data_IF_150164092816
#
_entry.id   IF_150164092816
#
_cell.length_a   1.000
_cell.length_b   1.000
_cell.length_c   1.000
_cell.angle_alpha   90.00
_cell.angle_beta   90.00
_cell.angle_gamma   90.00
#
_symmetry.space_group_name_H-M   'P 1'
#
loop_
_entity.id
_entity.type
_entity.pdbx_description
1 polymer ?
#
# COMPACT_ATOMS: atom_id res chain seq x y z
N UNK A 1 5.83 24.90 -27.37
CA UNK A 1 5.46 24.92 -25.96
C UNK A 1 5.54 23.70 -25.02
N UNK A 2 5.48 22.71 -25.30
CA UNK A 2 5.55 21.62 -24.52
C UNK A 2 7.26 21.27 -24.09
N UNK A 3 7.85 21.30 -25.09
CA UNK A 3 9.77 20.82 -25.06
C UNK A 3 9.92 21.85 -23.82
N UNK A 4 9.69 23.35 -23.68
CA UNK A 4 10.53 23.98 -22.82
C UNK A 4 9.80 24.13 -21.54
N UNK A 5 8.15 23.73 -21.25
CA UNK A 5 8.18 23.72 -19.77
C UNK A 5 8.61 22.97 -19.00
N UNK A 6 8.69 21.45 -19.83
CA UNK A 6 9.26 20.52 -18.78
C UNK A 6 10.10 20.06 -17.91
N UNK A 7 11.53 20.90 -18.80
CA UNK A 7 12.63 20.87 -18.07
C UNK A 7 13.06 22.12 -16.98
N UNK A 8 12.07 23.19 -17.21
CA UNK A 8 11.53 24.13 -16.17
C UNK A 8 11.01 23.88 -14.93
N UNK A 9 9.91 22.52 -15.25
CA UNK A 9 9.40 22.29 -14.59
C UNK A 9 9.83 20.76 -13.27
N UNK A 10 10.95 20.49 -14.06
CA UNK A 10 12.33 18.98 -12.78
C UNK A 10 13.29 20.14 -12.75
N UNK A 11 13.73 21.39 -13.34
CA UNK A 11 14.06 22.35 -12.46
C UNK A 11 13.39 23.20 -11.53
N UNK A 12 12.38 23.17 -11.49
CA UNK A 12 11.30 23.89 -10.73
C UNK A 12 11.11 23.07 -8.95
N UNK A 13 11.22 21.86 -9.88
CA UNK A 13 10.80 20.65 -8.47
C UNK A 13 11.85 20.25 -7.71
N UNK A 14 13.26 20.11 -8.65
CA UNK A 14 14.77 20.29 -7.75
C UNK A 14 14.73 21.92 -7.11
N UNK A 15 14.59 22.64 -7.44
CA UNK A 15 14.75 24.42 -6.99
C UNK A 15 14.01 24.19 -6.08
N UNK A 16 12.47 23.63 -5.54
CA UNK A 16 11.53 24.26 -4.74
C UNK A 16 10.52 22.79 -4.03
N UNK A 17 11.96 22.51 -3.28
CA UNK A 17 11.67 21.46 -2.21
C UNK A 17 9.74 21.61 -1.68
N UNK A 18 9.81 22.64 -0.97
CA UNK A 18 8.01 22.65 -0.28
C UNK A 18 7.21 22.22 -1.82
N UNK A 19 7.59 22.79 -3.07
CA UNK A 19 6.16 22.57 -3.88
C UNK A 19 6.28 20.78 -4.71
N UNK A 20 7.42 20.68 -4.84
CA UNK A 20 7.72 19.06 -5.06
C UNK A 20 6.94 18.16 -3.37
N UNK A 21 7.07 18.30 -2.14
CA UNK A 21 6.57 18.18 -1.28
C UNK A 21 4.91 17.58 -1.51
N UNK A 22 4.40 19.46 -1.66
CA UNK A 22 3.31 19.01 -1.66
C UNK A 22 2.13 18.53 -2.80
N UNK A 23 2.95 18.06 -4.00
CA UNK A 23 2.16 17.44 -5.00
C UNK A 23 2.54 16.00 -4.61
N UNK A 24 3.27 15.24 -3.89
CA UNK A 24 3.67 13.95 -3.25
C UNK A 24 2.45 13.70 -2.77
N UNK A 25 2.43 14.61 -1.21
CA UNK A 25 0.88 14.54 -0.40
C UNK A 25 -0.18 14.43 -1.45
N UNK A 26 -0.33 15.59 -2.13
CA UNK A 26 -1.82 15.67 -2.84
C UNK A 26 -2.05 14.38 -3.94
N UNK A 27 -1.15 13.36 -4.30
CA UNK A 27 -1.05 12.41 -4.93
C UNK A 27 -0.85 10.88 -3.85
N UNK A 28 -0.73 11.31 -2.72
CA UNK A 28 -0.88 10.52 -1.91
C UNK A 28 -2.07 9.99 -1.21
N UNK A 29 -2.97 11.21 -0.85
CA UNK A 29 -4.62 11.67 -0.87
C UNK A 29 -5.15 11.02 -1.58
N UNK A 30 -4.72 11.10 -2.91
CA UNK A 30 -5.82 10.75 -3.97
C UNK A 30 -5.42 9.46 -3.89
N UNK A 31 -4.61 8.83 -3.69
CA UNK A 31 -4.00 7.33 -3.88
C UNK A 31 -5.49 6.74 -2.79
N UNK A 32 -5.18 7.52 -1.64
CA UNK A 32 -6.00 7.29 -0.03
C UNK A 32 -7.55 7.42 -0.64
N UNK A 33 -7.82 8.55 -1.29
CA UNK A 33 -8.93 8.66 -1.36
C UNK A 33 -9.90 7.72 -2.59
N UNK A 34 -9.06 6.86 -3.39
CA UNK A 34 -9.65 5.35 -4.19
C UNK A 34 -9.31 4.39 -3.49
N UNK A 35 -8.73 4.39 -2.17
CA UNK A 35 -9.33 3.04 -1.41
C UNK A 35 -10.50 3.37 -0.78
N UNK A 36 -11.12 4.46 -0.10
CA UNK A 36 -11.92 4.64 0.70
C UNK A 36 -13.17 5.11 0.03
N UNK A 37 -12.83 5.00 -1.59
CA UNK A 37 -13.94 4.98 -2.94
C UNK A 37 -14.06 3.78 -2.95
N UNK A 38 -13.31 2.78 -3.06
CA UNK A 38 -13.82 1.37 -2.98
C UNK A 38 -14.16 0.65 -2.28
N UNK A 39 -14.21 1.24 -0.07
CA UNK A 39 -14.93 0.81 0.85
C UNK A 39 -16.30 0.94 0.41
N UNK A 40 -16.28 2.71 0.41
CA UNK A 40 -18.27 3.03 0.09
C UNK A 40 -18.45 2.11 -0.83
N UNK A 41 -18.21 1.59 -2.20
CA UNK A 41 -18.62 1.11 -2.95
C UNK A 41 -19.20 -0.32 -2.60
N UNK A 42 -18.03 -0.98 -1.88
CA UNK A 42 -18.38 -2.79 -1.43
C UNK A 42 -19.55 -2.28 -0.41
N UNK A 43 -19.73 -1.22 0.13
CA UNK A 43 -20.46 -1.17 1.49
C UNK A 43 -22.07 -0.67 0.75
N UNK A 44 -22.09 -0.42 -0.30
CA UNK A 44 -23.13 0.23 -0.93
C UNK A 44 -23.70 -0.83 -2.06
N UNK A 45 -22.79 -2.14 -2.35
CA UNK A 45 -22.97 -2.94 -3.15
C UNK A 45 -24.19 -4.20 -2.15
N UNK A 46 -25.37 -4.22 -3.02
CA UNK A 46 -25.93 -5.56 -2.81
C UNK A 46 -25.82 -6.60 -3.48
N UNK A 47 -25.16 -7.81 -3.35
CA UNK A 47 -25.24 -8.93 -4.03
C UNK A 47 -26.43 -9.65 -4.47
N UNK A 48 -27.69 -9.56 -3.86
CA UNK A 48 -28.98 -9.92 -4.05
C UNK A 48 -29.44 -10.73 -5.09
N UNK A 49 -29.09 -10.02 -6.63
CA UNK A 49 -29.85 -10.21 -7.74
C UNK A 49 -28.89 -10.91 -8.21
N UNK A 50 -27.49 -11.03 -8.67
CA UNK A 50 -27.49 -12.32 -9.92
C UNK A 50 -27.19 -13.58 -9.88
N UNK A 51 -27.77 -14.91 -10.46
CA UNK A 51 -27.77 -16.33 -10.05
C UNK A 51 -26.55 -16.83 -10.70
N UNK A 52 -25.49 -16.15 -11.19
CA UNK A 52 -24.53 -16.62 -12.18
C UNK A 52 -22.81 -16.29 -11.09
N UNK A 53 -22.34 -17.19 -10.47
CA UNK A 53 -21.57 -17.14 -9.90
C UNK A 53 -20.18 -16.29 -10.07
N UNK A 54 -19.64 -16.14 -11.79
CA UNK A 54 -18.75 -16.07 -11.98
C UNK A 54 -18.73 -15.08 -12.63
N UNK A 55 -19.91 -13.97 -13.20
CA UNK A 55 -20.03 -13.12 -13.46
C UNK A 55 -19.98 -11.89 -12.48
N UNK A 56 -20.30 -12.37 -11.03
CA UNK A 56 -20.09 -11.49 -10.21
C UNK A 56 -18.94 -11.30 -9.84
N UNK A 57 -17.73 -11.76 -10.11
CA UNK A 57 -16.63 -10.99 -10.23
C UNK A 57 -16.03 -10.51 -10.99
N UNK A 58 -16.40 -10.56 -12.27
CA UNK A 58 -16.08 -9.89 -13.19
C UNK A 58 -16.53 -8.63 -13.64
N UNK A 59 -17.86 -8.86 -13.36
CA UNK A 59 -19.19 -7.42 -13.83
C UNK A 59 -19.36 -6.93 -12.42
N UNK A 60 -19.39 -5.84 -12.08
CA UNK A 60 -19.42 -5.00 -10.86
C UNK A 60 -20.59 -3.54 -11.74
N UNK A 61 -21.57 -3.32 -11.17
CA UNK A 61 -22.43 -2.40 -11.53
C UNK A 61 -22.01 -1.20 -10.50
N UNK A 62 -21.23 0.03 -11.02
CA UNK A 62 -20.21 1.34 -10.35
C UNK A 62 -21.23 2.34 -10.70
N UNK A 63 -21.44 3.10 -9.67
CA UNK A 63 -21.98 4.45 -9.86
C UNK A 63 -21.47 5.22 -10.57
N UNK A 64 -21.46 5.86 -11.41
CA UNK A 64 -20.81 6.65 -12.41
C UNK A 64 -20.38 8.07 -11.63
N UNK A 65 -20.55 8.45 -10.46
CA UNK A 65 -20.16 9.62 -9.99
C UNK A 65 -18.90 9.01 -9.66
N UNK A 66 -18.89 7.92 -8.72
CA UNK A 66 -17.90 6.98 -7.92
C UNK A 66 -16.94 6.66 -9.53
N UNK A 67 -17.14 6.15 -10.92
CA UNK A 67 -16.31 6.23 -11.50
C UNK A 67 -15.80 7.72 -12.35
N UNK A 68 -16.18 8.75 -12.48
CA UNK A 68 -15.86 10.07 -12.84
C UNK A 68 -14.78 10.43 -12.22
N UNK A 69 -15.04 10.01 -10.51
CA UNK A 69 -14.07 11.11 -9.83
C UNK A 69 -12.19 9.88 -9.65
N UNK A 70 -12.28 8.87 -10.01
CA UNK A 70 -11.39 8.34 -10.20
C UNK A 70 -10.22 8.09 -11.23
N UNK A 71 -11.48 8.57 -12.58
CA UNK A 71 -10.71 8.85 -14.09
C UNK A 71 -10.15 10.13 -14.03
N UNK A 72 -10.60 11.29 -13.27
CA UNK A 72 -10.00 12.50 -13.53
C UNK A 72 -8.66 12.58 -12.93
N UNK A 73 -8.23 12.17 -11.27
CA UNK A 73 -6.36 12.22 -11.00
C UNK A 73 -5.71 11.31 -12.30
N UNK A 74 -6.11 10.31 -12.98
CA UNK A 74 -5.65 9.15 -13.53
C UNK A 74 -5.04 10.28 -14.89
N UNK A 75 -5.39 11.00 -15.83
CA UNK A 75 -5.08 11.72 -16.76
C UNK A 75 -3.81 12.95 -16.10
N UNK A 76 -3.26 12.94 -15.68
CA UNK A 76 -2.18 14.12 -15.01
C UNK A 76 -0.99 12.81 -14.68
N UNK A 77 -1.39 11.75 -14.32
CA UNK A 77 0.18 11.16 -13.85
C UNK A 77 0.50 10.37 -15.24
N UNK A 78 -0.22 10.24 -16.45
CA UNK A 78 -0.30 9.53 -17.25
C UNK A 78 0.94 10.42 -18.29
N UNK A 79 0.56 11.64 -18.54
CA UNK A 79 1.10 12.34 -19.08
C UNK A 79 3.31 12.16 -18.56
N UNK A 80 2.66 12.61 -17.60
CA UNK A 80 4.71 12.35 -16.63
C UNK A 80 5.33 11.25 -16.49
N UNK A 81 3.99 10.47 -17.14
CA UNK A 81 4.60 9.23 -17.06
C UNK A 81 5.11 8.47 -17.96
N UNK A 82 4.53 8.82 -19.18
CA UNK A 82 4.69 8.97 -21.02
C UNK A 82 6.34 9.46 -21.00
N UNK A 83 6.27 10.58 -20.42
CA UNK A 83 7.44 11.84 -20.64
C UNK A 83 8.76 11.13 -19.81
N UNK A 84 8.53 9.92 -18.87
CA UNK A 84 9.80 9.21 -18.00
C UNK A 84 10.37 8.47 -18.96
N UNK A 85 9.34 8.07 -19.50
CA UNK A 85 9.36 6.55 -20.60
C UNK A 85 10.28 6.74 -21.92
N UNK A 86 10.32 8.07 -22.02
CA UNK A 86 10.53 8.51 -22.98
C UNK A 86 12.23 9.58 -23.38
N UNK A 87 12.78 9.21 -21.70
CA UNK A 87 13.90 9.56 -21.09
C UNK A 87 14.90 9.07 -20.77
N UNK A 88 14.41 7.60 -20.52
CA UNK A 88 15.72 6.88 -20.14
C UNK A 88 15.41 5.64 -21.02
N UNK A 89 16.57 4.61 -19.75
CA UNK A 89 16.62 3.17 -20.34
C UNK A 89 15.26 2.13 -19.69
N UNK A 90 15.14 2.08 -21.18
CA UNK A 90 13.48 1.17 -20.81
C UNK A 90 13.51 -0.25 -20.12
N UNK A 91 14.60 -1.05 -20.22
CA UNK A 91 14.63 -2.34 -19.79
C UNK A 91 14.76 -2.02 -18.09
N UNK A 92 15.61 -1.12 -17.74
CA UNK A 92 15.78 -1.36 -15.93
C UNK A 92 14.31 -0.61 -15.43
N UNK A 93 13.69 -0.11 -16.00
CA UNK A 93 12.20 0.99 -16.02
C UNK A 93 11.02 0.23 -15.83
N UNK A 94 11.05 -0.58 -16.74
CA UNK A 94 9.98 -1.68 -16.80
C UNK A 94 10.09 -2.57 -15.67
N UNK A 95 10.42 -3.40 -15.24
CA UNK A 95 10.52 -3.91 -14.24
C UNK A 95 10.15 -3.94 -12.85
N UNK A 96 9.85 -2.77 -12.52
CA UNK A 96 10.00 -2.82 -10.85
C UNK A 96 8.13 -2.89 -10.90
N UNK A 97 7.89 -4.13 -9.75
CA UNK A 97 6.68 -4.83 -9.37
C UNK A 97 5.66 -3.17 -9.27
N UNK A 98 6.03 -2.16 -9.29
CA UNK A 98 5.11 -0.78 -8.73
C UNK A 98 4.77 -0.44 -10.23
N UNK A 99 5.24 -0.31 -11.40
CA UNK A 99 5.21 0.08 -12.89
C UNK A 99 3.96 -0.95 -12.83
N UNK A 100 4.23 -2.33 -13.04
CA UNK A 100 3.39 -2.98 -13.26
C UNK A 100 1.93 -2.60 -12.31
N UNK A 101 1.90 -2.51 -11.13
CA UNK A 101 0.79 -2.11 -10.90
C UNK A 101 -0.17 -0.86 -11.46
N UNK A 102 0.83 0.15 -11.21
CA UNK A 102 -0.29 1.25 -11.63
C UNK A 102 -0.45 1.37 -13.01
N UNK A 103 0.38 0.13 -14.26
CA UNK A 103 -0.22 -0.37 -15.32
C UNK A 103 -1.56 -0.97 -15.47
N UNK A 104 -1.68 -1.99 -14.60
CA UNK A 104 -2.78 -2.76 -13.86
C UNK A 104 -3.81 -1.80 -13.39
N UNK A 105 -3.82 -0.82 -12.83
CA UNK A 105 -4.84 -0.04 -12.08
C UNK A 105 -5.18 0.94 -13.51
N UNK A 106 -4.18 1.15 -14.38
CA UNK A 106 -4.83 2.59 -15.16
C UNK A 106 -5.51 2.07 -16.53
N UNK A 107 -4.54 0.86 -17.15
CA UNK A 107 -4.74 0.15 -18.46
C UNK A 107 -6.06 0.40 -18.57
N UNK A 108 -7.17 -0.38 -17.46
CA UNK A 108 -8.48 -0.94 -17.53
C UNK A 108 -9.10 0.22 -17.69
N UNK A 109 -8.56 1.33 -16.71
CA UNK A 109 -9.61 2.88 -16.50
C UNK A 109 -9.34 3.50 -18.07
N UNK A 110 -8.35 3.43 -18.43
CA UNK A 110 -7.95 4.14 -19.90
C UNK A 110 -9.18 2.87 -21.20
N UNK A 111 -9.16 1.98 -21.13
CA UNK A 111 -10.44 1.44 -22.16
C UNK A 111 -11.49 1.15 -21.71
N UNK A 112 -11.80 1.87 -19.89
CA UNK A 112 -13.43 1.85 -19.79
C UNK A 112 -14.20 3.19 -20.58
N UNK A 113 -13.16 4.37 -20.75
CA UNK A 113 -13.25 5.26 -20.61
C UNK A 113 -13.75 5.18 -22.53
N UNK A 114 -12.86 4.50 -23.42
CA UNK A 114 -13.12 4.29 -24.76
C UNK A 114 -14.75 3.67 -25.30
N UNK A 115 -14.91 2.60 -24.35
CA UNK A 115 -15.90 1.57 -24.01
C UNK A 115 -16.91 1.84 -23.31
N UNK A 116 -18.36 1.80 -23.55
CA UNK A 116 -19.08 2.10 -22.28
C UNK A 116 -19.30 0.76 -21.28
N UNK A 117 -19.89 -0.49 -22.45
CA UNK A 117 -19.63 -1.45 -21.63
C UNK A 117 -19.33 -1.67 -21.05
N UNK A 118 -17.57 -1.81 -20.57
CA UNK A 118 -16.31 -2.44 -19.77
C UNK A 118 -16.56 -1.20 -18.35
N UNK A 119 -17.57 -0.71 -18.31
CA UNK A 119 -17.30 0.35 -17.00
C UNK A 119 -17.68 0.34 -16.32
N UNK A 120 -18.14 -1.41 -16.18
CA UNK A 120 -19.01 -2.79 -15.04
C UNK A 120 -17.89 -3.32 -14.89
N UNK A 121 -16.49 -3.46 -15.51
CA UNK A 121 -15.35 -4.38 -15.39
C UNK A 121 -15.18 -4.27 -14.36
N UNK A 122 -14.37 -4.87 -13.05
CA UNK A 122 -14.25 -5.10 -12.05
C UNK A 122 -12.22 -4.65 -12.53
N UNK A 123 -12.04 -3.76 -11.48
CA UNK A 123 -10.75 -3.11 -11.32
C UNK A 123 -10.33 -3.27 -10.23
N UNK A 124 -9.15 -3.77 -9.55
CA UNK A 124 -8.17 -4.38 -8.47
C UNK A 124 -7.60 -2.88 -7.90
N UNK A 125 -8.55 -1.86 -6.91
CA UNK A 125 -8.53 -0.48 -7.08
C UNK A 125 -7.86 -0.59 -6.07
N UNK A 126 -8.34 -1.57 -4.70
CA UNK A 126 -7.33 -1.61 -3.55
C UNK A 126 -5.98 -2.17 -3.52
N UNK A 127 -5.45 -2.54 -4.20
CA UNK A 127 -3.93 -2.48 -4.74
C UNK A 127 -3.35 -0.78 -5.14
N UNK A 128 -3.93 0.03 -5.09
CA UNK A 128 -3.36 1.19 -4.66
C UNK A 128 -3.06 1.70 -3.61
N UNK A 129 -3.31 1.10 -2.61
CA UNK A 129 -2.40 1.13 -0.88
C UNK A 129 -0.99 1.08 -1.04
N UNK A 130 -0.95 -0.28 -2.03
CA UNK A 130 0.49 -0.11 -1.75
C UNK A 130 1.47 0.95 -2.53
N UNK A 131 1.16 1.33 -3.44
CA UNK A 131 1.23 2.59 -4.37
C UNK A 131 1.37 3.63 -3.35
N UNK A 132 0.58 3.39 -2.23
CA UNK A 132 0.38 4.72 -0.88
C UNK A 132 1.48 4.66 0.25
N UNK A 133 2.16 3.48 0.18
CA UNK A 133 2.61 3.51 1.06
C UNK A 133 3.90 3.61 0.57
N UNK A 134 4.52 2.96 -0.99
CA UNK A 134 5.59 3.59 -1.42
C UNK A 134 6.10 5.19 -1.41
N UNK A 135 4.70 6.08 -2.04
CA UNK A 135 4.92 7.46 -1.96
C UNK A 135 5.11 7.98 -0.33
N UNK A 136 4.69 7.31 0.41
CA UNK A 136 4.89 7.73 1.83
C UNK A 136 6.14 7.51 2.66
N UNK A 137 6.89 6.28 2.07
CA UNK A 137 8.19 6.04 2.07
C UNK A 137 8.87 6.77 1.58
N UNK A 138 8.89 7.26 0.41
CA UNK A 138 9.44 8.36 -0.24
C UNK A 138 9.64 9.68 0.34
N UNK A 139 8.11 10.12 0.76
CA UNK A 139 7.89 11.39 1.92
C UNK A 139 8.75 11.51 2.94
N UNK A 140 8.79 10.13 3.80
CA UNK A 140 9.25 10.25 4.72
C UNK A 140 10.69 10.25 4.90
N UNK A 141 11.68 9.50 3.75
CA UNK A 141 12.81 9.67 4.10
C UNK A 141 13.20 10.91 3.38
N UNK A 142 12.31 11.97 2.27
CA UNK A 142 13.05 13.06 2.44
C UNK A 142 12.62 14.07 3.31
N UNK A 143 11.71 13.80 3.97
CA UNK A 143 11.40 14.48 5.58
C UNK A 143 12.53 14.43 6.31
N UNK A 144 13.42 13.04 6.25
CA UNK A 144 14.52 12.84 7.43
C UNK A 144 15.31 13.51 6.61
N UNK A 145 15.85 13.43 5.36
CA UNK A 145 16.98 14.75 4.64
C UNK A 145 16.77 16.11 4.65
N UNK A 146 15.31 16.73 5.27
CA UNK A 146 15.11 18.16 4.84
C UNK A 146 15.42 18.71 6.52
N UNK A 147 14.66 17.71 7.53
CA UNK A 147 14.73 17.59 9.04
C UNK A 147 15.64 17.25 9.82
N UNK A 148 17.29 17.98 9.78
CA UNK A 148 18.26 16.99 10.30
C UNK A 148 17.97 17.36 12.34
N UNK A 149 16.92 17.56 12.27
CA UNK A 149 16.73 17.65 13.94
C UNK A 149 15.03 17.19 14.33
N UNK A 150 15.42 16.52 15.40
CA UNK A 150 14.11 15.74 16.54
C UNK A 150 13.46 14.84 16.06
N UNK A 151 13.56 14.55 14.90
CA UNK A 151 12.81 12.65 14.93
C UNK A 151 13.70 11.99 14.71
N UNK A 152 14.07 10.80 15.60
CA UNK A 152 14.77 9.58 15.18
C UNK A 152 14.46 8.82 14.08
N UNK A 153 15.76 8.02 13.03
CA UNK A 153 15.10 7.41 12.12
C UNK A 153 14.62 6.21 12.22
N UNK A 154 14.59 5.75 13.66
CA UNK A 154 13.75 4.51 13.94
C UNK A 154 12.04 5.14 13.88
N UNK A 155 11.75 6.00 14.82
CA UNK A 155 10.16 6.01 14.43
C UNK A 155 9.86 5.94 12.98
N UNK A 156 10.41 6.13 11.93
CA UNK A 156 10.31 6.63 10.92
C UNK A 156 10.05 4.58 10.16
N UNK A 157 10.98 4.19 10.50
CA UNK A 157 10.66 2.79 10.38
C UNK A 157 9.37 1.96 10.84
N UNK A 158 9.07 2.61 12.00
CA UNK A 158 8.01 1.36 12.74
C UNK A 158 6.81 2.28 12.07
N UNK A 159 7.17 3.46 11.59
CA UNK A 159 5.95 4.23 10.72
C UNK A 159 5.57 3.35 9.59
N UNK A 160 6.67 3.11 8.62
CA UNK A 160 6.29 2.53 7.55
C UNK A 160 5.66 1.09 7.48
N UNK A 161 6.52 0.19 8.83
CA UNK A 161 6.27 -1.20 9.54
C UNK A 161 4.68 -1.16 9.43
N UNK A 162 4.30 -0.44 10.37
CA UNK A 162 2.76 -0.50 10.74
C UNK A 162 1.68 0.24 9.18
N UNK A 163 2.13 0.80 8.35
CA UNK A 163 2.17 1.12 7.02
C UNK A 163 1.57 -0.61 6.67
N UNK A 164 2.59 -1.00 6.22
CA UNK A 164 2.50 -2.26 5.23
C UNK A 164 1.58 -3.39 6.22
N UNK A 165 1.82 -3.66 7.39
CA UNK A 165 0.53 -4.22 7.91
C UNK A 165 -0.58 -3.66 7.72
N UNK A 166 -1.43 -2.61 7.65
CA UNK A 166 -2.28 -1.94 7.20
C UNK A 166 -2.66 -2.22 5.98
N UNK A 167 -1.43 -2.34 4.76
CA UNK A 167 -1.46 -2.55 3.28
C UNK A 167 -1.89 -3.83 3.39
N UNK A 168 -1.27 -4.64 4.06
CA UNK A 168 -1.57 -6.48 3.79
C UNK A 168 -3.09 -6.75 4.26
N UNK A 169 -3.34 -6.19 5.04
CA UNK A 169 -4.79 -5.99 5.91
C UNK A 169 -5.53 -5.84 5.01
N UNK A 170 -5.82 -4.81 4.20
CA UNK A 170 -6.34 -4.36 3.72
C UNK A 170 -6.46 -4.78 1.87
N UNK A 171 -6.16 -5.66 1.73
CA UNK A 171 -5.52 -6.03 0.62
C UNK A 171 -6.00 -7.49 0.40
N UNK A 172 -5.60 -8.21 1.91
CA UNK A 172 -6.70 -9.42 1.98
C UNK A 172 -8.13 -9.21 2.58
N UNK A 173 -8.47 -8.29 2.96
CA UNK A 173 -10.00 -7.98 3.37
C UNK A 173 -11.02 -8.04 1.71
N UNK A 174 -9.87 -6.74 1.33
CA UNK A 174 -10.68 -6.68 -0.50
C UNK A 174 -10.96 -7.75 -1.13
N UNK A 175 -9.45 -8.45 -1.22
CA UNK A 175 -9.69 -9.53 -2.31
C UNK A 175 -10.17 -10.63 -1.88
N UNK A 176 -10.12 -11.15 -0.25
CA UNK A 176 -11.52 -12.26 -0.14
C UNK A 176 -12.65 -12.06 -0.01
N UNK A 177 -13.04 -10.70 0.41
CA UNK A 177 -14.46 -10.22 0.05
C UNK A 177 -14.91 -10.65 -1.16
N UNK A 178 -14.02 -9.74 -2.05
CA UNK A 178 -14.39 -9.59 -3.42
C UNK A 178 -14.42 -10.93 -4.41
N UNK A 179 -13.82 -12.06 -3.90
CA UNK A 179 -13.30 -13.32 -4.69
C UNK A 179 -14.98 -13.94 -3.72
N UNK A 180 -15.01 -13.99 -2.71
CA UNK A 180 -16.31 -14.99 -1.68
C UNK A 180 -17.72 -14.12 -2.24
N UNK A 181 -17.46 -13.58 -2.88
CA UNK A 181 -19.19 -13.07 -3.94
C UNK A 181 -19.52 -13.78 -4.60
N UNK A 182 -18.75 -14.47 -5.08
CA UNK A 182 -19.02 -15.70 -6.03
C UNK A 182 -19.47 -17.03 -5.68
N UNK A 183 -19.16 -17.32 -3.84
CA UNK A 183 -19.57 -18.02 -3.10
C UNK A 183 -20.98 -18.09 -2.89
N UNK A 184 -21.48 -19.57 -2.17
CA UNK A 184 -22.85 -19.68 -1.42
C UNK A 184 -23.24 -18.61 -0.38
N UNK A 185 -22.06 -18.08 0.25
CA UNK A 185 -22.41 -17.19 1.65
C UNK A 185 -21.45 -16.32 1.02
N UNK A 186 -22.20 -15.31 0.85
CA UNK A 186 -21.38 -13.59 0.81
C UNK A 186 -20.46 -13.26 2.15
N UNK A 187 -19.44 -12.94 2.05
CA UNK A 187 -18.73 -12.49 3.18
C UNK A 187 -18.90 -10.97 3.16
N UNK A 188 -19.68 -10.28 4.85
CA UNK A 188 -19.04 -8.98 5.31
C UNK A 188 -18.07 -8.09 4.93
N UNK A 189 -17.26 -7.41 4.82
CA UNK A 189 -16.56 -6.65 4.89
C UNK A 189 -15.94 -7.25 6.11
N UNK A 190 -16.66 -6.66 7.16
CA UNK A 190 -15.88 -6.70 8.69
C UNK A 190 -15.82 -8.08 8.73
N UNK A 191 -16.43 -9.82 8.36
CA UNK A 191 -16.04 -10.68 8.85
C UNK A 191 -14.89 -10.88 7.80
N UNK A 192 -14.95 -10.50 7.01
CA UNK A 192 -13.04 -10.25 5.86
C UNK A 192 -12.21 -9.81 6.34
N UNK A 193 -12.40 -8.44 7.50
CA UNK A 193 -11.35 -8.00 7.83
C UNK A 193 -10.78 -8.83 9.46
N UNK A 194 -12.16 -9.81 10.13
CA UNK A 194 -11.85 -10.37 11.16
C UNK A 194 -10.71 -11.38 10.78
N UNK A 195 -11.21 -11.97 9.41
CA UNK A 195 -10.48 -13.39 9.23
C UNK A 195 -8.75 -12.72 9.26
N UNK A 196 -8.36 -12.17 8.15
CA UNK A 196 -7.34 -11.39 7.94
C UNK A 196 -6.39 -11.23 8.97
N UNK A 197 -6.99 -10.51 10.19
CA UNK A 197 -6.44 -10.17 11.46
C UNK A 197 -6.11 -11.29 11.90
N UNK A 198 -7.19 -12.10 11.71
CA UNK A 198 -6.84 -13.19 12.92
C UNK A 198 -5.91 -14.36 11.98
N UNK A 199 -5.78 -14.54 10.75
CA UNK A 199 -4.95 -15.05 10.04
C UNK A 199 -3.51 -14.77 9.80
N UNK A 200 -3.01 -13.27 10.09
CA UNK A 200 -1.93 -12.38 9.93
C UNK A 200 -1.34 -12.76 11.32
N UNK A 201 -2.27 -12.61 12.57
CA UNK A 201 -1.36 -13.01 13.40
C UNK A 201 -1.50 -14.17 13.93
N UNK A 202 -1.46 -15.38 13.29
CA UNK A 202 -1.38 -16.49 13.03
C UNK A 202 -1.92 -17.41 14.19
N UNK A 203 -3.41 -16.42 14.39
CA UNK A 203 -4.39 -17.41 15.50
C UNK A 203 -5.11 -18.46 14.89
N UNK A 204 -5.33 -17.71 13.94
CA UNK A 204 -6.68 -18.95 12.78
C UNK A 204 -7.78 -19.80 13.55
N UNK A 205 -8.83 -18.72 14.01
CA UNK A 205 -10.01 -19.48 14.91
C UNK A 205 -10.99 -19.95 14.00
N UNK A 206 -10.79 -20.18 12.77
CA UNK A 206 -11.38 -21.06 11.24
C UNK A 206 -12.84 -20.58 11.70
N UNK A 207 -13.55 -19.60 12.39
CA UNK A 207 -15.26 -19.30 12.54
C UNK A 207 -15.15 -19.07 11.00
N UNK A 208 -14.65 -17.96 10.30
CA UNK A 208 -14.63 -18.07 8.76
C UNK A 208 -13.79 -18.04 7.89
N UNK A 209 -14.02 -18.90 7.15
CA UNK A 209 -13.16 -19.32 5.74
C UNK A 209 -13.59 -19.35 4.17
N UNK A 210 -12.41 -19.13 3.53
CA UNK A 210 -12.97 -19.28 2.53
C UNK A 210 -12.96 -20.37 1.85
N UNK A 211 -14.81 -20.59 1.02
CA UNK A 211 -15.23 -21.51 0.47
C UNK A 211 -15.11 -21.65 -0.71
N UNK A 212 -13.69 -21.06 -1.74
CA UNK A 212 -13.95 -20.87 -3.35
C UNK A 212 -12.48 -21.33 -3.51
N UNK A 213 -12.22 -22.10 -4.56
CA UNK A 213 -10.88 -22.14 -5.35
C UNK A 213 -10.11 -20.91 -5.16
N UNK A 214 -10.44 -20.02 -6.04
CA UNK A 214 -9.82 -18.55 -6.11
C UNK A 214 -9.47 -17.82 -4.77
N UNK A 215 -10.40 -17.97 -3.73
CA UNK A 215 -10.52 -17.49 -2.39
C UNK A 215 -9.25 -18.05 -1.73
N UNK A 216 -9.28 -19.16 -1.64
CA UNK A 216 -8.07 -20.41 -1.05
C UNK A 216 -6.61 -19.92 -1.93
N UNK A 217 -6.75 -19.88 -3.21
CA UNK A 217 -5.35 -19.86 -3.34
C UNK A 217 -4.58 -18.03 -2.76
N UNK A 218 -5.74 -16.89 -3.07
CA UNK A 218 -5.31 -15.52 -2.63
C UNK A 218 -4.98 -15.94 -1.13
N UNK A 219 -5.52 -16.60 -0.38
CA UNK A 219 -4.98 -16.66 1.56
C UNK A 219 -3.76 -17.13 0.95
N UNK A 220 -3.32 -18.14 0.61
CA UNK A 220 -2.25 -18.78 0.29
C UNK A 220 -0.97 -17.88 0.17
N UNK A 221 -1.07 -17.09 -1.09
CA UNK A 221 -0.19 -16.36 -1.73
C UNK A 221 -0.04 -15.28 -0.84
N UNK A 222 -1.10 -14.68 0.45
CA UNK A 222 -1.06 -13.62 1.06
C UNK A 222 -0.11 -13.67 2.28
N UNK A 223 -0.33 -14.83 2.76
CA UNK A 223 0.50 -15.98 3.89
C UNK A 223 1.84 -15.58 3.28
N UNK A 224 2.15 -16.04 1.98
CA UNK A 224 3.57 -16.10 1.56
C UNK A 224 4.29 -14.91 1.59
N UNK A 225 3.07 -14.27 1.23
CA UNK A 225 3.21 -12.39 1.05
C UNK A 225 4.21 -12.09 2.59
N UNK A 226 3.14 -11.79 3.42
CA UNK A 226 2.96 -11.67 4.61
C UNK A 226 4.28 -12.06 5.67
N UNK A 227 4.96 -13.37 5.47
CA UNK A 227 5.81 -14.52 5.72
C UNK A 227 7.44 -13.63 5.27
N UNK A 228 7.19 -13.37 3.87
CA UNK A 228 8.52 -13.04 3.40
C UNK A 228 8.48 -11.18 3.61
N UNK A 229 7.33 -10.31 3.85
CA UNK A 229 7.60 -8.92 3.39
C UNK A 229 7.49 -8.61 5.38
N UNK A 230 7.12 -9.24 6.22
CA UNK A 230 6.90 -9.04 7.63
C UNK A 230 8.28 -8.91 8.23
N UNK A 231 9.14 -10.48 8.21
CA UNK A 231 11.10 -9.86 8.46
C UNK A 231 11.83 -9.26 8.03
N UNK A 232 11.45 -9.00 6.77
CA UNK A 232 12.08 -8.02 6.20
C UNK A 232 12.67 -6.37 6.40
N UNK A 233 11.44 -6.11 7.20
CA UNK A 233 10.96 -4.70 8.16
C UNK A 233 11.47 -4.79 9.55
N UNK A 234 11.21 -5.78 9.88
CA UNK A 234 11.71 -6.11 11.18
C UNK A 234 13.32 -6.55 11.40
N UNK A 235 13.97 -6.69 10.38
CA UNK A 235 15.22 -6.83 10.29
C UNK A 235 15.95 -5.72 10.45
N UNK A 236 15.44 -4.13 10.05
CA UNK A 236 16.24 -3.05 10.35
C UNK A 236 15.53 -2.51 11.67
N UNK A 237 14.82 -3.16 12.33
CA UNK A 237 14.19 -3.21 13.98
C UNK A 237 15.12 -3.50 15.20
N UNK A 238 15.27 -5.32 14.78
CA UNK A 238 16.40 -5.72 15.17
C UNK A 238 17.61 -5.10 15.40
N UNK A 239 18.67 -4.69 14.28
CA UNK A 239 19.67 -4.00 14.27
C UNK A 239 19.53 -2.62 15.27
N UNK A 240 18.38 -2.19 15.81
CA UNK A 240 18.26 -0.93 16.33
C UNK A 240 17.98 -1.59 17.94
N UNK A 241 17.09 -2.37 17.91
CA UNK A 241 16.89 -3.00 19.41
C UNK A 241 18.03 -3.70 20.44
N UNK A 242 18.60 -4.53 19.42
CA UNK A 242 20.19 -4.86 19.82
C UNK A 242 21.54 -3.33 20.00
N UNK A 243 21.00 -2.57 19.41
CA UNK A 243 22.10 -1.39 19.11
C UNK A 243 21.46 -0.26 20.69
N UNK A 244 20.42 -0.47 21.26
CA UNK A 244 20.10 0.47 22.49
C UNK A 244 19.90 -0.81 23.76
N UNK A 245 20.32 -2.14 23.08
CA UNK A 245 20.68 -2.99 24.36
C UNK A 245 21.99 -2.96 24.89
N UNK A 246 22.75 -2.63 23.69
CA UNK A 246 24.00 -2.33 23.77
C UNK A 246 24.76 -0.86 24.44
N UNK A 247 23.49 -0.17 24.03
CA UNK A 247 23.95 0.73 24.74
C UNK A 247 23.70 1.36 26.20
N UNK A 248 22.65 0.97 26.61
CA UNK A 248 21.76 0.50 27.95
C UNK A 248 23.13 -0.40 29.02
N UNK A 249 23.50 -1.33 28.01
CA UNK A 249 24.49 -2.70 29.04
C UNK A 249 25.72 -1.46 29.14
N UNK A 250 25.83 -1.06 27.98
CA UNK A 250 27.73 0.14 27.96
C UNK A 250 27.60 1.04 29.09
N UNK A 251 26.59 1.73 28.99
CA UNK A 251 26.29 3.11 29.63
C UNK A 251 25.47 2.70 31.16
N UNK A 252 24.65 2.14 31.58
CA UNK A 252 23.80 1.80 32.90
C UNK A 252 24.78 0.59 33.57
N UNK A 253 24.69 -0.80 32.91
CA UNK A 253 25.35 -2.09 32.90
C UNK A 253 26.68 -2.04 33.63
N UNK A 254 27.45 -1.20 32.74
CA UNK A 254 28.64 -1.96 32.87
C UNK A 254 29.43 -1.11 33.94
N UNK A 255 29.09 0.43 33.93
CA UNK A 255 29.67 1.31 35.06
C UNK A 255 29.21 0.94 36.79
N UNK A 256 27.72 0.06 36.68
CA UNK A 256 27.41 -0.32 37.75
C UNK A 256 28.02 -1.55 37.99
N UNK A 257 28.42 -2.39 37.37
CA UNK A 257 29.26 -3.58 37.39
C UNK A 257 30.16 -3.10 37.88
N UNK A 258 31.09 -2.37 37.33
CA UNK A 258 32.28 -1.80 38.15
C UNK A 258 32.17 -1.49 39.49
N UNK A 259 31.21 -0.58 39.79
CA UNK A 259 31.21 -0.19 41.41
C UNK A 259 31.05 -1.65 41.86
N UNK A 260 29.92 -2.31 41.90
CA UNK A 260 29.87 -3.91 42.61
C UNK A 260 30.91 -4.38 42.40
N UNK A 261 31.77 -4.55 41.31
CA UNK A 261 32.85 -5.61 41.55
C UNK A 261 34.33 -4.70 42.35
N UNK A 262 34.51 -3.66 43.40
CA UNK A 262 35.26 -2.83 43.95
C UNK A 262 35.14 -2.20 45.44
N UNK A 263 34.90 -3.25 46.14
CA UNK A 263 34.34 -3.04 47.69
C UNK A 263 35.52 -1.90 48.06
N UNK A 264 36.68 -2.21 47.53
CA UNK A 264 37.84 -1.60 48.50
C UNK A 264 38.34 -0.23 48.08
N UNK A 265 37.38 0.88 47.72
CA UNK A 265 37.99 2.15 47.32
C UNK A 265 36.76 3.05 48.17
N UNK A 266 37.30 3.40 49.25
CA UNK A 266 36.59 4.27 50.43
C UNK A 266 37.87 5.18 50.71
#
# INVERSE_FOLDING_TARGET
WTYIFFPLLKLFFIKNQRSSLRIRIFNFCLKLLTCVLYIIRVMTDNPAQLRHTWELIFWVDRKVPAWAIQVSPKKSKHFTLLHVFFQGNIWEQIFPVFFLLEMLNTVPFIITIFWPPLRNLFIPVFLNCWLAKCALESMINDLHRAIQRTHSAMFNQVLILICTLLCLVFTGTCGIQHLERAGKKSLSLFNALYFCIVTFSTVGFSDVTPQIWPSQLLVVVMICVALVVLPLQVRGIKHFFTFIKTMIIKHYLNPLAFIFSNPNKK
#
